data_IF_394457205685
#
_entry.id   IF_394457205685
#
_cell.length_a   1.000
_cell.length_b   1.000
_cell.length_c   1.000
_cell.angle_alpha   90.00
_cell.angle_beta   90.00
_cell.angle_gamma   90.00
#
_symmetry.space_group_name_H-M   'P 1'
#
loop_
_entity.id
_entity.type
_entity.pdbx_description
1 polymer ?
#
# COMPACT_ATOMS: atom_id res chain seq x y z
N UNK A 1 -13.49 -7.73 10.24
CA UNK A 1 -13.04 -9.42 9.88
C UNK A 1 -12.04 -9.75 10.85
N UNK A 2 -10.88 -9.65 10.87
CA UNK A 2 -10.17 -9.91 11.82
C UNK A 2 -10.31 -8.55 13.57
N UNK A 3 -10.39 -9.84 14.28
CA UNK A 3 -10.95 -9.30 15.74
C UNK A 3 -12.27 -9.37 16.39
N UNK A 4 -13.26 -9.55 15.09
CA UNK A 4 -14.38 -9.51 15.11
C UNK A 4 -15.14 -10.75 15.07
N UNK A 5 -14.82 -11.90 15.34
CA UNK A 5 -15.60 -12.57 15.20
C UNK A 5 -15.03 -14.45 15.06
N UNK A 6 -14.16 -14.68 15.30
CA UNK A 6 -13.35 -15.95 14.75
C UNK A 6 -14.02 -16.37 13.84
N UNK A 7 -13.83 -16.19 12.24
CA UNK A 7 -14.35 -16.29 11.06
C UNK A 7 -12.55 -16.81 10.51
N UNK A 8 -11.85 -15.72 11.22
CA UNK A 8 -10.47 -15.58 10.04
C UNK A 8 -9.39 -15.66 11.41
N UNK A 9 -8.50 -16.69 11.44
CA UNK A 9 -7.58 -16.60 12.77
C UNK A 9 -6.67 -16.28 12.01
N UNK A 10 -6.28 -15.97 10.75
CA UNK A 10 -4.60 -15.87 10.69
C UNK A 10 -4.97 -15.12 8.44
N UNK A 11 -4.48 -13.77 8.63
CA UNK A 11 -4.23 -13.15 7.12
C UNK A 11 -2.85 -12.36 7.17
N UNK A 12 -2.79 -12.26 5.89
CA UNK A 12 -1.46 -11.69 5.42
C UNK A 12 -2.35 -9.84 5.27
N UNK A 13 -1.85 -9.09 5.70
CA UNK A 13 -2.35 -7.93 5.27
C UNK A 13 -1.23 -6.68 5.09
N UNK A 14 -1.62 -5.67 4.11
CA UNK A 14 -0.14 -4.80 3.89
C UNK A 14 -0.41 -4.00 5.40
N UNK A 15 0.80 -3.49 6.03
CA UNK A 15 1.38 -2.52 7.56
C UNK A 15 0.38 -1.04 6.90
N UNK A 16 0.32 -0.71 5.58
CA UNK A 16 -0.45 0.26 5.76
C UNK A 16 -1.98 0.47 6.22
N UNK A 17 -2.54 -0.63 5.73
CA UNK A 17 -3.87 -1.35 6.07
C UNK A 17 -4.37 -1.12 7.48
N UNK A 18 -3.31 -1.28 7.96
CA UNK A 18 -3.09 -1.25 9.64
C UNK A 18 -3.10 0.19 10.77
N UNK A 19 -2.33 1.40 9.72
CA UNK A 19 -2.40 2.57 10.35
C UNK A 19 -3.98 3.62 10.47
N UNK A 20 -5.12 2.77 10.24
CA UNK A 20 -6.39 2.87 10.29
C UNK A 20 -7.24 2.84 10.67
N UNK A 21 -6.15 1.55 11.71
CA UNK A 21 -6.63 0.99 12.71
C UNK A 21 -6.15 2.07 14.05
N UNK A 22 -5.17 2.47 14.41
CA UNK A 22 -4.50 3.09 14.97
C UNK A 22 -3.13 2.17 15.50
N UNK A 23 -2.75 1.52 14.26
CA UNK A 23 -1.24 1.17 14.27
C UNK A 23 -0.04 2.38 13.89
N UNK A 24 -0.30 3.36 14.82
CA UNK A 24 0.58 4.86 14.75
C UNK A 24 1.72 4.55 14.24
N UNK A 25 2.75 3.26 14.93
CA UNK A 25 4.08 3.11 14.12
C UNK A 25 4.50 2.67 13.03
N UNK A 26 3.42 1.86 13.12
CA UNK A 26 3.19 1.44 10.82
C UNK A 26 3.12 2.55 9.92
N UNK A 27 2.60 4.02 10.35
CA UNK A 27 2.39 4.99 9.71
C UNK A 27 3.98 5.13 8.94
N UNK A 28 5.22 5.19 9.78
CA UNK A 28 6.38 5.09 9.44
C UNK A 28 7.29 4.09 8.31
N UNK A 29 6.51 2.97 8.10
CA UNK A 29 6.76 2.27 6.95
C UNK A 29 5.88 2.48 5.60
N UNK A 30 4.72 3.31 5.82
CA UNK A 30 4.37 3.95 4.55
C UNK A 30 4.95 4.79 4.02
N UNK A 31 5.59 5.57 4.80
CA UNK A 31 6.67 6.98 4.23
C UNK A 31 7.41 6.81 3.34
N UNK A 32 7.18 7.42 1.73
CA UNK A 32 7.83 7.17 0.76
C UNK A 32 9.81 7.13 1.01
N UNK A 33 10.47 6.10 0.60
CA UNK A 33 12.05 6.02 0.64
C UNK A 33 12.08 5.83 1.96
N UNK A 34 11.63 5.48 3.11
CA UNK A 34 12.29 5.14 4.48
C UNK A 34 12.87 4.09 4.40
N UNK A 35 13.03 3.29 3.46
CA UNK A 35 14.00 1.95 3.48
C UNK A 35 14.86 1.90 1.68
N UNK A 36 15.94 3.07 1.80
CA UNK A 36 16.53 2.45 0.78
C UNK A 36 16.88 1.68 -0.08
N UNK A 37 16.82 0.30 0.29
CA UNK A 37 17.09 -0.45 -0.14
C UNK A 37 16.47 -2.01 0.64
N UNK A 38 16.13 -2.70 0.04
CA UNK A 38 15.87 -4.62 0.81
C UNK A 38 16.54 -4.68 2.38
N UNK A 39 17.90 -5.07 1.99
CA UNK A 39 18.68 -5.23 3.41
C UNK A 39 18.08 -4.30 4.03
N UNK A 40 18.44 -2.87 3.83
CA UNK A 40 17.97 -2.03 5.13
C UNK A 40 16.27 -2.68 5.49
N UNK A 41 15.17 -2.72 5.43
CA UNK A 41 13.91 -3.18 5.64
C UNK A 41 14.24 -4.38 6.33
N UNK A 42 15.24 -5.46 6.07
CA UNK A 42 15.41 -6.73 6.62
C UNK A 42 16.20 -6.34 7.84
N UNK A 43 17.22 -5.49 7.87
CA UNK A 43 17.99 -5.33 9.14
C UNK A 43 16.59 -4.24 10.09
N UNK A 44 15.83 -3.82 9.72
CA UNK A 44 14.77 -3.34 10.77
C UNK A 44 13.67 -4.45 11.15
N UNK A 45 13.50 -5.45 10.28
CA UNK A 45 12.28 -6.64 10.35
C UNK A 45 12.98 -7.64 11.50
N UNK A 46 14.61 -7.69 11.33
CA UNK A 46 15.24 -8.58 12.29
C UNK A 46 15.89 -7.93 13.58
N UNK A 47 15.18 -6.69 13.68
CA UNK A 47 16.20 -5.80 14.98
C UNK A 47 14.89 -6.02 16.23
N UNK A 48 15.32 -5.16 17.28
CA UNK A 48 14.38 -5.20 18.16
C UNK A 48 13.72 -4.33 18.15
N UNK A 49 13.47 -3.81 17.44
CA UNK A 49 12.30 -2.27 17.37
C UNK A 49 10.78 -2.75 16.64
N UNK A 50 11.33 -4.45 15.25
CA UNK A 50 10.04 -4.91 14.75
C UNK A 50 9.57 -5.30 15.60
N UNK A 51 9.20 -5.99 17.12
CA UNK A 51 8.58 -6.11 17.87
C UNK A 51 7.50 -5.45 18.66
N UNK A 52 7.71 -3.89 18.34
CA UNK A 52 6.85 -3.01 18.85
C UNK A 52 6.08 -2.53 17.84
N UNK A 53 6.43 -2.29 16.53
CA UNK A 53 5.51 -2.66 15.63
C UNK A 53 4.37 -3.60 15.57
N UNK A 54 5.20 -4.51 15.59
CA UNK A 54 3.83 -6.09 15.16
C UNK A 54 2.76 -6.10 16.29
N UNK A 55 3.62 -5.39 17.41
CA UNK A 55 2.33 -5.63 18.65
C UNK A 55 1.67 -4.78 19.12
N UNK A 56 1.56 -3.56 18.03
CA UNK A 56 1.03 -2.43 18.67
C UNK A 56 -0.29 -2.26 17.95
N UNK A 57 -0.73 -3.01 17.20
CA UNK A 57 -2.30 -3.62 17.24
C UNK A 57 -2.81 -3.93 17.89
N UNK A 58 -2.23 -4.78 18.77
CA UNK A 58 -2.87 -5.83 20.18
C UNK A 58 -2.70 -5.05 20.98
N UNK A 59 -1.87 -3.84 21.14
CA UNK A 59 -1.59 -3.25 22.57
C UNK A 59 -2.39 -1.52 22.44
N UNK A 60 -3.00 -1.68 21.40
CA UNK A 60 -3.82 -0.54 21.10
C UNK A 60 -5.36 -1.17 21.12
N UNK A 61 -5.52 -2.39 21.22
CA UNK A 61 -6.90 -3.01 21.35
C UNK A 61 -7.59 -3.75 20.05
N UNK A 62 -6.57 -3.91 19.17
CA UNK A 62 -7.06 -4.32 17.82
C UNK A 62 -7.92 -6.06 18.19
N UNK A 63 -7.15 -6.65 18.80
CA UNK A 63 -7.30 -8.18 19.23
C UNK A 63 -6.76 -8.86 18.33
N UNK A 64 -5.64 -8.49 17.41
CA UNK A 64 -4.74 -9.19 16.58
C UNK A 64 -3.06 -8.44 17.03
N UNK A 65 -2.45 -9.78 16.20
CA UNK A 65 -0.91 -10.08 16.81
C UNK A 65 -0.32 -9.97 15.36
N UNK A 66 0.93 -8.59 15.15
CA UNK A 66 1.47 -9.05 14.46
C UNK A 66 2.37 -10.65 14.40
N UNK A 67 2.67 -11.57 13.26
CA UNK A 67 3.90 -12.63 13.78
C UNK A 67 4.96 -11.94 13.32
N UNK A 68 5.32 -11.42 11.81
CA UNK A 68 6.63 -11.33 11.50
C UNK A 68 6.07 -10.43 10.00
N UNK A 69 7.14 -9.93 9.26
CA UNK A 69 7.36 -9.28 8.35
C UNK A 69 7.59 -9.73 6.99
N UNK A 70 6.87 -9.91 6.20
CA UNK A 70 7.33 -9.96 4.33
C UNK A 70 7.73 -8.76 3.81
N UNK A 71 8.13 -9.08 2.51
CA UNK A 71 8.61 -7.68 1.93
C UNK A 71 8.10 -8.19 0.27
N UNK A 72 7.61 -7.32 -0.57
CA UNK A 72 7.00 -7.62 -1.92
C UNK A 72 8.07 -6.71 -2.63
N UNK A 73 8.95 -6.28 -2.42
CA UNK A 73 9.59 -5.39 -3.57
C UNK A 73 9.30 -3.76 -3.09
N UNK A 74 9.58 -3.19 -4.03
CA UNK A 74 9.53 -1.47 -4.26
C UNK A 74 7.98 -1.45 -5.12
N UNK A 75 7.50 -0.30 -4.44
CA UNK A 75 6.28 -0.28 -5.14
C UNK A 75 6.54 0.88 -6.63
N UNK A 76 5.70 0.79 -7.22
CA UNK A 76 5.73 1.28 -8.85
C UNK A 76 4.61 1.92 -9.19
N UNK A 77 4.15 3.09 -9.94
CA UNK A 77 2.88 3.77 -10.41
C UNK A 77 2.57 2.81 -12.03
N UNK A 78 1.33 2.40 -11.99
CA UNK A 78 0.89 1.86 -13.09
C UNK A 78 -0.40 2.88 -13.72
N UNK A 79 -0.69 3.15 -14.95
CA UNK A 79 -1.81 3.63 -15.13
C UNK A 79 -2.43 3.32 -16.79
N UNK A 80 -3.70 3.38 -17.07
CA UNK A 80 -4.25 3.42 -17.86
C UNK A 80 -4.06 4.41 -18.94
N UNK A 81 -3.50 5.36 -19.24
CA UNK A 81 -2.87 6.67 -19.79
C UNK A 81 -1.54 6.53 -20.03
N UNK A 82 -0.38 6.86 -20.60
CA UNK A 82 1.06 6.98 -20.54
C UNK A 82 1.39 8.13 -19.63
N UNK A 83 2.24 8.11 -19.19
CA UNK A 83 2.66 9.03 -18.11
C UNK A 83 3.98 9.28 -18.51
N UNK A 84 4.97 10.56 -18.89
CA UNK A 84 5.79 10.68 -19.11
C UNK A 84 6.95 11.97 -18.47
N UNK A 85 5.96 12.09 -17.41
CA UNK A 85 6.29 12.74 -16.48
C UNK A 85 5.40 13.70 -15.25
N UNK A 86 5.81 14.09 -14.35
CA UNK A 86 5.35 14.17 -13.26
C UNK A 86 3.87 15.27 -13.94
N UNK A 87 3.73 16.13 -14.66
CA UNK A 87 3.19 17.51 -15.23
C UNK A 87 1.60 16.08 -15.40
N UNK A 88 1.97 15.23 -16.48
CA UNK A 88 0.40 13.95 -16.89
C UNK A 88 0.28 13.27 -15.39
N UNK A 89 0.74 13.49 -14.12
CA UNK A 89 0.09 13.01 -13.12
C UNK A 89 -1.25 13.53 -12.44
N UNK A 90 -0.69 15.04 -13.03
CA UNK A 90 -1.75 16.37 -12.69
C UNK A 90 -3.51 15.74 -12.44
N UNK A 91 -4.15 16.27 -11.75
CA UNK A 91 -5.67 15.77 -11.75
C UNK A 91 -5.69 14.40 -11.77
N UNK A 92 -4.68 13.46 -12.14
CA UNK A 92 -5.29 11.79 -12.31
C UNK A 92 -5.54 11.38 -11.14
N UNK A 93 -6.77 10.72 -11.27
CA UNK A 93 -7.29 9.76 -9.63
C UNK A 93 -6.49 8.70 -10.12
N UNK A 94 -5.89 8.85 -8.98
CA UNK A 94 -4.81 7.23 -8.59
C UNK A 94 -5.41 6.79 -7.38
N UNK A 95 -5.40 5.44 -7.24
CA UNK A 95 -6.20 4.77 -6.64
C UNK A 95 -4.98 4.29 -5.15
N UNK A 96 -5.33 4.85 -3.54
CA UNK A 96 -4.72 4.69 -2.56
C UNK A 96 -5.18 3.54 -1.57
N UNK A 97 -4.70 2.99 -1.16
CA UNK A 97 -5.33 2.18 0.17
C UNK A 97 -5.60 3.43 1.31
N UNK A 98 -6.72 2.97 2.14
CA UNK A 98 -7.15 3.98 3.16
C UNK A 98 -5.60 4.31 4.04
N UNK A 99 -4.91 4.90 3.98
CA UNK A 99 -3.98 5.38 4.50
C UNK A 99 -3.45 6.73 4.21
N UNK A 100 -3.16 7.97 5.48
CA UNK A 100 -3.07 8.86 5.11
C UNK A 100 -1.65 9.53 4.62
N UNK A 101 -0.48 8.79 5.00
CA UNK A 101 0.74 9.09 4.55
C UNK A 101 0.47 9.07 2.36
N UNK A 102 -0.07 7.71 2.44
CA UNK A 102 -0.35 7.38 0.75
C UNK A 102 -1.29 8.77 -0.13
N UNK A 103 -2.40 8.96 0.61
CA UNK A 103 -2.87 10.16 0.20
C UNK A 103 -2.41 11.24 0.41
N UNK A 104 -1.39 11.72 1.53
CA UNK A 104 -0.73 12.83 0.82
C UNK A 104 0.23 13.01 -0.09
N UNK A 105 1.33 11.71 0.10
CA UNK A 105 1.99 11.87 -1.49
C UNK A 105 1.34 11.77 -2.62
N UNK A 106 0.38 11.35 -3.06
CA UNK A 106 0.09 11.32 -4.51
C UNK A 106 -1.19 12.59 -4.21
N UNK A 107 -1.41 13.15 -3.45
CA UNK A 107 -1.86 15.01 -3.55
C UNK A 107 -0.40 15.85 -3.58
N UNK A 108 0.42 15.16 -3.14
CA UNK A 108 1.97 15.90 -3.46
C UNK A 108 2.54 16.10 -4.98
N UNK A 109 1.69 14.79 -5.46
CA UNK A 109 2.51 14.80 -6.65
C UNK A 109 1.35 15.66 -7.79
N UNK A 110 0.31 16.06 -7.40
CA UNK A 110 -0.61 16.58 -8.02
C UNK A 110 -2.06 16.25 -8.52
N UNK A 111 -1.57 14.68 -8.40
CA UNK A 111 -2.78 13.80 -8.60
C UNK A 111 -3.85 13.95 -6.87
N UNK A 112 -5.18 13.00 -7.59
CA UNK A 112 -6.40 13.08 -6.95
C UNK A 112 -6.11 11.83 -6.26
N UNK A 113 -6.27 11.50 -4.48
CA UNK A 113 -5.48 10.41 -4.45
C UNK A 113 -7.53 10.00 -4.38
N UNK A 114 -7.37 8.54 -4.23
CA UNK A 114 -9.02 7.66 -4.39
C UNK A 114 -8.92 6.40 -3.92
N UNK A 115 -9.82 6.68 -2.60
CA UNK A 115 -9.31 5.27 -1.51
C UNK A 115 -10.67 4.16 -2.53
N UNK A 116 -9.79 3.32 -2.55
CA UNK A 116 -10.76 2.17 -3.69
C UNK A 116 -10.16 0.66 -2.57
N UNK A 117 -10.63 -0.30 -1.82
CA UNK A 117 -10.13 -1.73 -1.62
C UNK A 117 -9.53 -2.61 -2.93
N UNK A 118 -8.94 -3.39 -2.09
CA UNK A 118 -7.31 -3.84 -3.67
C UNK A 118 -8.57 -4.77 -4.55
N UNK A 119 -9.50 -5.58 -3.56
CA UNK A 119 -10.54 -6.33 -4.05
C UNK A 119 -11.12 -5.80 -5.30
N UNK A 120 -11.66 -4.28 -5.20
CA UNK A 120 -11.95 -3.56 -6.49
C UNK A 120 -11.14 -2.82 -7.43
N UNK A 121 -10.20 -2.89 -6.83
CA UNK A 121 -8.95 -1.97 -8.04
C UNK A 121 -8.77 -2.51 -9.35
N UNK A 122 -8.89 -3.87 -10.00
CA UNK A 122 -9.40 -4.33 -11.47
C UNK A 122 -10.46 -3.58 -11.96
N UNK A 123 -11.54 -3.59 -11.91
CA UNK A 123 -12.78 -2.76 -11.82
C UNK A 123 -12.72 -1.62 -11.86
N UNK A 124 -12.20 -0.73 -10.81
CA UNK A 124 -12.47 0.49 -10.79
C UNK A 124 -11.34 1.16 -11.62
N UNK A 125 -10.29 0.48 -12.53
CA UNK A 125 -9.44 0.87 -13.56
C UNK A 125 -10.06 0.10 -14.97
N UNK A 126 -11.17 -0.50 -14.73
CA UNK A 126 -11.38 -1.17 -16.30
C UNK A 126 -12.53 -0.17 -16.69
N UNK A 127 -13.13 0.28 -15.39
CA UNK A 127 -14.23 1.43 -15.63
C UNK A 127 -14.09 2.83 -15.50
N UNK A 128 -12.56 3.08 -15.07
CA UNK A 128 -12.25 4.70 -15.31
C UNK A 128 -12.96 5.43 -13.99
N UNK A 129 -13.05 4.07 -12.75
CA UNK A 129 -13.53 5.20 -11.56
C UNK A 129 -11.97 5.43 -10.89
N UNK A 130 -10.60 5.00 -11.23
CA UNK A 130 -9.47 5.09 -11.21
C UNK A 130 -8.74 5.42 -12.71
N UNK A 131 -7.72 6.23 -12.62
CA UNK A 131 -6.63 6.21 -13.64
C UNK A 131 -5.89 5.60 -13.56
N UNK A 132 -5.29 5.06 -12.37
CA UNK A 132 -4.07 4.64 -11.80
C UNK A 132 -3.40 4.29 -10.85
N UNK A 133 -2.63 3.35 -10.42
CA UNK A 133 -2.59 3.02 -8.69
C UNK A 133 -1.08 2.87 -8.61
N UNK A 134 -0.66 2.50 -7.59
CA UNK A 134 0.66 2.25 -7.30
C UNK A 134 0.89 0.76 -6.54
N UNK A 135 1.34 -0.23 -6.85
CA UNK A 135 1.90 -1.65 -6.16
C UNK A 135 3.16 -2.14 -6.42
N UNK A 136 3.50 -3.16 -5.76
CA UNK A 136 4.62 -3.83 -6.11
C UNK A 136 4.68 -4.66 -7.34
N UNK A 137 5.48 -4.73 -8.12
CA UNK A 137 6.15 -5.16 -9.65
C UNK A 137 4.90 -6.51 -9.58
N UNK A 138 5.22 -7.34 -8.63
CA UNK A 138 4.82 -8.92 -8.57
C UNK A 138 2.79 -8.48 -8.25
N UNK A 139 2.50 -7.94 -7.41
CA UNK A 139 1.02 -7.48 -7.21
C UNK A 139 0.37 -7.18 -8.66
N UNK A 140 1.15 -6.39 -9.28
CA UNK A 140 0.53 -6.13 -10.68
C UNK A 140 0.81 -6.69 -11.86
N UNK A 141 1.29 -8.06 -11.46
CA UNK A 141 1.41 -8.70 -13.10
C UNK A 141 0.51 -10.03 -11.93
N UNK A 142 0.60 -10.43 -10.96
CA UNK A 142 -0.51 -11.39 -10.65
C UNK A 142 -2.23 -11.24 -10.20
N UNK A 143 -2.18 -9.84 -10.72
CA UNK A 143 -3.18 -9.16 -10.38
C UNK A 143 -4.16 -9.23 -11.88
N UNK A 144 -3.90 -9.81 -12.79
CA UNK A 144 -3.91 -9.05 -14.36
C UNK A 144 -3.99 -7.46 -14.62
N UNK A 145 -3.23 -6.73 -13.74
CA UNK A 145 -3.75 -5.25 -13.91
C UNK A 145 -2.56 -4.60 -15.16
N UNK A 146 -2.06 -5.23 -15.61
CA UNK A 146 -1.86 -4.82 -17.23
C UNK A 146 -2.64 -4.72 -17.98
N UNK A 147 -3.43 -5.69 -18.11
CA UNK A 147 -4.54 -5.62 -19.08
C UNK A 147 -5.56 -4.33 -19.20
N UNK A 148 -5.48 -3.57 -17.93
CA UNK A 148 -6.33 -2.70 -17.49
C UNK A 148 -5.52 -1.49 -17.13
N UNK A 149 -4.24 -1.66 -16.86
CA UNK A 149 -3.31 -0.54 -16.88
C UNK A 149 -2.19 -0.71 -17.47
N UNK A 150 -1.55 -0.73 -19.09
CA UNK A 150 -0.71 -1.41 -19.40
C UNK A 150 0.61 -0.07 -18.98
N UNK A 151 0.30 0.67 -18.66
CA UNK A 151 1.82 2.13 -18.42
C UNK A 151 2.26 2.06 -17.10
N UNK A 152 3.32 0.79 -16.79
CA UNK A 152 4.26 0.61 -15.68
C UNK A 152 5.03 2.04 -15.62
N UNK A 153 5.50 2.61 -14.59
CA UNK A 153 6.64 3.43 -14.42
C UNK A 153 7.31 3.16 -13.25
N UNK A 154 8.59 2.82 -13.69
CA UNK A 154 9.85 2.58 -12.49
C UNK A 154 10.26 3.64 -11.84
N UNK A 155 9.20 3.72 -10.58
CA UNK A 155 9.35 5.09 -9.58
C UNK A 155 10.29 5.10 -8.13
#
# INVERSE_FOLDING_TARGET
MLGGGGTIDMSRISAFALTSYGAEKSVLLSVPYTFVNREHFWKFADSELAPEFLMEPHDNGLGVRGLFYGEEGFRHFFTVKPVNGLEDLKGMKLRVSNDPIMNGMVAGLGANATVVSFNELYSALQTGVVDGAEQPIANYQSNAFPEVAPNLILS
#
